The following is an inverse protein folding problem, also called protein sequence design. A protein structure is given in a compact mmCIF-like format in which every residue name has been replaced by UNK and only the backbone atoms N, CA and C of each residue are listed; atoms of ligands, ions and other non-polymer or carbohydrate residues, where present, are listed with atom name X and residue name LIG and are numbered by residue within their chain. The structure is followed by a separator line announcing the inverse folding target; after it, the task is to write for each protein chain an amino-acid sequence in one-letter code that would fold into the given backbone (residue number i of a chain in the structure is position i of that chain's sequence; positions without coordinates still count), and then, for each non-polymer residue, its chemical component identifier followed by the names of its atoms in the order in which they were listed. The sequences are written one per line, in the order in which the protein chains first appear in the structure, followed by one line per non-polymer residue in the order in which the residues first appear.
data_IF_937194898409
#
_entry.id   IF_937194898409
#
_cell.length_a   1.000
_cell.length_b   1.000
_cell.length_c   1.000
_cell.angle_alpha   90.00
_cell.angle_beta   90.00
_cell.angle_gamma   90.00
#
_symmetry.space_group_name_H-M   'P 1'
#
loop_
_entity.id
_entity.type
_entity.pdbx_description
1 polymer ?
#
# COMPACT_ATOMS: atom_id res chain seq x y z
N UNK A 1 2.14 10.46 -0.87
CA UNK A 1 3.32 10.93 -1.73
C UNK A 1 3.47 9.42 -1.93
N UNK A 2 3.99 9.05 -3.01
CA UNK A 2 3.93 7.78 -3.66
C UNK A 2 5.90 7.99 -3.99
N UNK A 3 6.55 7.43 -4.01
CA UNK A 3 8.27 7.51 -4.37
C UNK A 3 7.85 6.43 -5.70
N UNK A 4 8.98 7.08 -6.50
CA UNK A 4 9.05 6.31 -8.12
C UNK A 4 9.51 5.01 -7.94
N UNK A 5 10.93 5.40 -7.25
CA UNK A 5 12.02 4.16 -6.94
C UNK A 5 11.75 2.96 -5.90
N UNK A 6 10.42 3.27 -5.28
CA UNK A 6 9.67 1.78 -4.49
C UNK A 6 8.56 1.16 -5.40
N UNK A 7 8.90 -0.40 -4.86
CA UNK A 7 8.02 -1.15 -5.60
C UNK A 7 6.08 -0.87 -4.88
N UNK A 8 5.38 -1.77 -5.09
CA UNK A 8 4.49 -1.56 -4.00
C UNK A 8 4.51 -2.46 -2.46
N UNK A 9 5.47 -3.69 -2.65
CA UNK A 9 5.77 -4.30 -1.62
C UNK A 9 6.81 -3.32 -0.71
N UNK A 10 7.45 -2.29 -1.27
CA UNK A 10 8.48 -1.84 -0.59
C UNK A 10 8.03 -0.64 -0.16
N UNK A 11 6.87 -0.15 -0.85
CA UNK A 11 6.01 1.19 0.01
C UNK A 11 5.88 0.88 0.93
N UNK A 12 4.96 -0.13 1.32
CA UNK A 12 3.87 -1.16 2.26
C UNK A 12 4.95 -1.46 3.61
N UNK A 13 6.43 -2.00 3.02
CA UNK A 13 7.28 -1.96 4.32
C UNK A 13 7.74 -0.72 4.69
N UNK A 14 8.25 0.44 4.16
CA UNK A 14 8.69 1.28 4.60
C UNK A 14 7.97 1.69 5.69
N UNK A 15 6.30 2.09 5.45
CA UNK A 15 5.93 2.39 6.32
C UNK A 15 5.40 1.91 7.51
N UNK A 16 4.98 0.52 7.38
CA UNK A 16 5.25 -0.84 8.45
C UNK A 16 6.39 -0.75 9.44
N UNK A 17 7.56 -0.14 8.87
CA UNK A 17 9.06 0.24 9.40
C UNK A 17 8.78 1.64 10.15
N UNK A 18 8.20 2.29 9.45
CA UNK A 18 8.19 3.75 9.93
C UNK A 18 7.26 3.88 11.21
N UNK A 19 6.28 2.72 11.04
CA UNK A 19 5.06 2.46 12.35
C UNK A 19 5.44 1.40 13.86
N UNK A 20 7.00 1.06 13.23
CA UNK A 20 7.43 -0.12 14.55
C UNK A 20 6.87 -1.09 14.35
N UNK A 21 6.22 -1.66 13.55
CA UNK A 21 5.41 -3.21 13.06
C UNK A 21 6.32 -4.16 13.66
N UNK A 22 6.02 -5.11 14.44
CA UNK A 22 6.49 -6.13 14.40
C UNK A 22 7.00 -7.02 13.13
N UNK A 23 8.50 -7.50 13.29
CA UNK A 23 8.58 -8.47 11.85
C UNK A 23 7.84 -9.72 11.47
N UNK A 24 7.93 -10.19 12.35
CA UNK A 24 7.00 -11.43 12.17
C UNK A 24 5.42 -11.42 12.07
N UNK A 25 4.64 -10.31 12.77
CA UNK A 25 3.62 -9.77 12.08
C UNK A 25 3.57 -8.70 10.47
N UNK A 26 4.66 -8.05 10.23
CA UNK A 26 4.74 -6.91 9.45
C UNK A 26 4.57 -7.93 7.93
N UNK A 27 5.50 -9.45 7.43
CA UNK A 27 4.74 -9.83 6.25
C UNK A 27 3.27 -9.96 5.86
N UNK A 28 2.92 -10.89 6.84
CA UNK A 28 1.92 -11.43 6.62
C UNK A 28 0.89 -10.30 6.57
N UNK A 29 0.40 -9.16 7.19
CA UNK A 29 -0.22 -7.80 7.07
C UNK A 29 0.51 -7.18 5.88
N UNK A 30 1.47 -7.45 5.20
CA UNK A 30 1.35 -6.81 3.76
C UNK A 30 1.14 -7.45 3.17
N UNK A 31 1.23 -8.48 2.61
CA UNK A 31 0.59 -9.40 1.70
C UNK A 31 -1.07 -9.55 1.56
N UNK A 32 -1.69 -9.38 2.74
CA UNK A 32 -3.44 -9.43 2.87
C UNK A 32 -3.34 -7.84 2.41
N UNK A 33 -2.63 -7.02 2.85
CA UNK A 33 -2.72 -5.46 1.96
C UNK A 33 -2.87 -5.66 0.71
N UNK A 34 -2.15 -6.03 0.03
CA UNK A 34 -1.45 -6.03 -1.22
C UNK A 34 -2.78 -7.01 -1.84
N UNK A 35 -3.05 -8.14 -1.47
CA UNK A 35 -4.40 -8.55 -2.28
C UNK A 35 -5.79 -8.05 -1.61
N UNK A 36 -5.71 -6.81 -0.64
CA UNK A 36 -7.13 -6.73 -0.70
C UNK A 36 -7.37 -4.96 -1.46
N UNK A 37 -6.12 -4.78 -2.03
CA UNK A 37 -6.35 -3.45 -3.07
C UNK A 37 -6.25 -3.87 -4.68
N UNK A 38 -5.85 -5.74 -4.94
CA UNK A 38 -6.00 -5.96 -5.95
C UNK A 38 -4.72 -5.93 -6.37
N UNK A 39 -3.36 -5.96 -6.43
CA UNK A 39 -1.74 -5.33 -6.35
C UNK A 39 -1.18 -6.83 -6.65
N UNK A 40 -1.75 -7.97 -6.28
CA UNK A 40 -0.99 -8.82 -5.85
C UNK A 40 0.15 -9.51 -7.41
N UNK A 41 -0.18 -9.30 -8.41
CA UNK A 41 0.61 -9.42 -9.90
C UNK A 41 1.30 -8.59 -9.83
N UNK A 42 1.07 -7.47 -9.10
CA UNK A 42 1.86 -5.86 -9.66
C UNK A 42 3.04 -5.70 -8.25
N UNK A 43 3.15 -6.72 -7.47
CA UNK A 43 3.67 -6.33 -5.72
C UNK A 43 5.28 -5.98 -5.86
N UNK A 44 6.11 -6.34 -7.08
CA UNK A 44 7.27 -5.55 -7.30
C UNK A 44 7.54 -4.37 -8.28
N UNK A 45 5.84 -4.45 -9.03
CA UNK A 45 6.09 -3.10 -9.99
C UNK A 45 6.55 -1.95 -9.48
N UNK A 46 7.42 -1.47 -9.80
CA UNK A 46 7.57 0.50 -9.13
C UNK A 46 6.57 1.27 -9.28
N UNK A 47 6.14 2.09 -8.49
CA UNK A 47 5.40 3.31 -8.56
C UNK A 47 5.06 3.66 -9.87
N UNK A 48 6.37 4.54 -10.53
CA UNK A 48 6.01 5.27 -11.34
C UNK A 48 5.55 4.35 -12.46
N UNK A 49 5.34 2.96 -12.61
CA UNK A 49 4.95 2.10 -13.82
C UNK A 49 3.65 1.55 -13.45
N UNK A 50 3.05 2.46 -12.30
CA UNK A 50 1.65 2.21 -12.25
C UNK A 50 1.09 2.95 -12.85
N UNK A 51 -0.39 2.08 -13.28
CA UNK A 51 -2.02 3.48 -13.75
C UNK A 51 -1.85 4.21 -12.50
N UNK A 52 -2.59 5.46 -13.18
CA UNK A 52 -3.38 5.96 -11.91
C UNK A 52 -3.94 5.21 -10.91
N UNK A 53 -5.06 4.59 -11.25
CA UNK A 53 -5.83 4.01 -10.63
C UNK A 53 -4.96 3.25 -9.97
N UNK A 54 -4.05 2.20 -9.86
CA UNK A 54 -3.20 1.50 -9.17
C UNK A 54 -2.35 2.65 -8.12
N UNK A 55 -1.77 2.96 -8.28
CA UNK A 55 -1.65 4.13 -7.64
C UNK A 55 -2.19 5.05 -6.52
N UNK A 56 -3.49 4.82 -6.62
CA UNK A 56 -4.55 5.50 -5.83
C UNK A 56 -5.11 4.52 -4.69
N UNK A 57 -5.38 2.75 -5.51
CA UNK A 57 -5.26 1.87 -4.86
C UNK A 57 -4.10 1.44 -3.85
N UNK A 58 -2.44 1.50 -4.33
CA UNK A 58 -1.61 1.72 -3.63
C UNK A 58 -1.37 2.37 -2.27
N UNK A 59 -2.18 3.79 -2.72
CA UNK A 59 -2.14 4.90 -1.66
C UNK A 59 -3.51 4.55 -0.33
N UNK A 60 -4.55 3.77 -0.68
CA UNK A 60 -5.13 3.25 -0.50
C UNK A 60 -4.56 2.29 0.69
N UNK A 61 -4.29 1.30 0.40
CA UNK A 61 -2.60 0.16 1.21
C UNK A 61 -1.90 0.69 1.99
N UNK A 62 -1.28 1.93 1.67
CA UNK A 62 -0.78 2.43 2.54
C UNK A 62 -1.26 2.79 3.84
N UNK A 63 -2.53 3.37 3.76
CA UNK A 63 -3.40 3.86 4.44
C UNK A 63 -3.74 3.02 5.81
N UNK A 64 -3.97 1.44 5.06
CA UNK A 64 -4.51 0.52 5.91
C UNK A 64 -3.03 -0.16 6.72
N UNK A 65 -1.80 -0.15 6.52
CA UNK A 65 -0.74 -0.38 7.10
C UNK A 65 -1.16 -0.12 9.04
N UNK A 66 -0.97 -0.66 9.21
CA UNK A 66 -0.65 -0.67 10.93
C UNK A 66 -2.28 -1.17 11.48
N UNK A 67 -3.30 -1.82 10.95
CA UNK A 67 -4.17 -1.97 11.09
C UNK A 67 -5.13 -0.94 11.81
N UNK A 68 -5.53 -0.18 11.60
CA UNK A 68 -6.06 1.20 11.71
C UNK A 68 -7.78 1.09 12.13
N UNK A 69 -7.95 1.37 13.08
CA UNK A 69 -9.99 1.42 13.93
C UNK A 69 -10.97 2.42 13.00
N UNK A 70 -10.31 3.30 12.39
CA UNK A 70 -10.59 4.36 11.69
C UNK A 70 -9.99 5.18 10.34
N UNK A 71 -10.72 4.85 9.35
CA UNK A 71 -9.76 5.49 8.11
C UNK A 71 -10.48 6.50 7.46
N UNK A 72 -9.97 7.83 7.29
CA UNK A 72 -10.90 8.93 6.83
C UNK A 72 -10.16 8.48 4.88
N UNK A 73 -10.94 8.95 4.00
CA UNK A 73 -10.61 9.29 2.72
C UNK A 73 -11.54 10.29 2.09
N UNK A 74 -10.75 11.10 1.34
CA UNK A 74 -11.24 12.23 0.74
C UNK A 74 -11.38 11.61 -0.66
N UNK A 75 -12.75 11.69 -1.23
CA UNK A 75 -12.88 11.25 -2.61
C UNK A 75 -12.12 10.11 -3.04
N UNK A 76 -12.15 8.50 -2.53
CA UNK A 76 -11.54 7.24 -2.70
C UNK A 76 -12.00 7.03 -4.43
N UNK A 77 -13.26 7.66 -4.81
CA UNK A 77 -13.59 6.88 -5.99
C UNK A 77 -13.11 7.70 -7.34
N UNK A 78 -13.08 9.18 -7.18
CA UNK A 78 -13.14 10.15 -8.29
C UNK A 78 -11.98 9.54 -8.57
N UNK A 79 -12.14 9.45 -10.04
CA UNK A 79 -11.48 9.14 -11.11
C UNK A 79 -11.23 7.50 -11.05
N UNK A 80 -12.07 6.54 -10.85
CA UNK A 80 -12.08 5.17 -10.82
C UNK A 80 -12.39 5.41 -12.42
#
# INVERSE_FOLDING_TARGET
ILYNELSVKEHLELIAKLRHMDKRTMDDSIENIILLIGLTNDRLTLAKDLSGGMKRRLSIGISLVGDPKVLILDEPTSGI
#
